data_IF_467297913953
#
_entry.id   IF_467297913953
#
_cell.length_a   1.000
_cell.length_b   1.000
_cell.length_c   1.000
_cell.angle_alpha   90.00
_cell.angle_beta   90.00
_cell.angle_gamma   90.00
#
_symmetry.space_group_name_H-M   'P 1'
#
loop_
_entity.id
_entity.type
_entity.pdbx_description
1 polymer ?
#
# COMPACT_ATOMS: atom_id res chain seq x y z
N UNK A 1 -16.05 -22.84 -58.67
CA UNK A 1 -16.03 -23.77 -57.69
C UNK A 1 -14.34 -23.46 -56.74
N UNK A 2 -14.47 -23.11 -55.51
CA UNK A 2 -13.72 -22.56 -54.38
C UNK A 2 -12.99 -21.35 -54.55
N UNK A 3 -13.61 -20.42 -54.00
CA UNK A 3 -13.11 -19.30 -52.66
C UNK A 3 -12.23 -18.39 -52.35
N UNK A 4 -12.23 -17.25 -52.87
CA UNK A 4 -12.05 -16.38 -51.41
C UNK A 4 -10.72 -16.17 -50.70
N UNK A 5 -9.94 -15.34 -50.10
CA UNK A 5 -10.23 -14.00 -49.52
C UNK A 5 -9.53 -13.12 -50.04
N UNK A 6 -9.74 -11.84 -49.97
CA UNK A 6 -8.78 -10.66 -50.17
C UNK A 6 -8.24 -10.05 -48.96
N UNK A 7 -7.08 -9.63 -49.85
CA UNK A 7 -5.89 -8.65 -49.16
C UNK A 7 -6.48 -6.99 -49.37
N UNK A 8 -6.12 -6.24 -48.11
CA UNK A 8 -5.64 -4.73 -48.02
C UNK A 8 -6.04 -3.90 -48.31
N UNK A 9 -6.62 -2.78 -48.31
CA UNK A 9 -6.39 -1.43 -48.30
C UNK A 9 -7.23 -0.86 -47.41
N UNK A 10 -6.99 -0.22 -46.23
CA UNK A 10 -7.63 1.26 -46.13
C UNK A 10 -6.63 1.85 -44.89
N UNK A 11 -5.48 2.50 -44.86
CA UNK A 11 -4.71 3.48 -44.13
C UNK A 11 -5.17 4.71 -44.64
N UNK A 12 -5.19 5.34 -44.26
CA UNK A 12 -4.87 7.11 -43.64
C UNK A 12 -6.04 7.88 -44.20
N UNK A 13 -6.65 8.48 -43.40
CA UNK A 13 -6.99 9.92 -43.12
C UNK A 13 -7.79 10.10 -41.87
N UNK A 14 -7.16 10.43 -40.93
CA UNK A 14 -7.64 11.43 -39.70
C UNK A 14 -6.43 12.19 -38.50
N UNK A 15 -5.35 12.61 -39.19
CA UNK A 15 -4.19 12.43 -38.66
C UNK A 15 -3.92 14.45 -38.69
N UNK A 16 -5.04 15.11 -39.43
CA UNK A 16 -4.88 16.82 -38.62
C UNK A 16 -5.70 17.20 -38.22
N UNK A 17 -5.76 17.33 -36.84
CA UNK A 17 -6.09 18.71 -36.21
C UNK A 17 -6.19 18.40 -34.39
N UNK A 18 -4.66 18.71 -34.39
CA UNK A 18 -4.57 19.07 -32.81
C UNK A 18 -4.58 20.38 -32.63
N UNK A 19 -5.62 20.69 -31.56
CA UNK A 19 -5.89 21.81 -31.18
C UNK A 19 -5.26 21.88 -29.91
N UNK A 20 -4.68 22.91 -29.80
CA UNK A 20 -3.66 23.24 -28.15
C UNK A 20 -4.77 23.21 -26.75
N UNK A 21 -4.35 22.61 -26.12
CA UNK A 21 -4.80 22.18 -24.86
C UNK A 21 -4.49 23.48 -24.12
N UNK A 22 -4.99 24.28 -23.16
CA UNK A 22 -4.35 25.51 -22.21
C UNK A 22 -5.26 25.06 -21.12
N UNK A 23 -5.12 25.59 -19.45
CA UNK A 23 -5.32 24.90 -18.76
C UNK A 23 -6.40 25.55 -17.81
N UNK A 24 -7.33 25.95 -18.55
CA UNK A 24 -8.74 26.75 -17.67
C UNK A 24 -10.12 26.18 -18.48
N UNK A 25 -10.12 24.98 -18.99
CA UNK A 25 -11.18 24.29 -19.45
C UNK A 25 -11.75 23.15 -18.50
N UNK A 26 -11.55 23.24 -17.09
CA UNK A 26 -11.69 22.86 -16.08
C UNK A 26 -13.41 23.75 -15.24
N UNK A 27 -14.40 23.55 -16.38
CA UNK A 27 -15.86 24.42 -15.55
C UNK A 27 -17.23 23.38 -15.99
N UNK A 28 -17.66 22.81 -14.86
CA UNK A 28 -19.00 22.10 -15.44
C UNK A 28 -19.42 21.42 -16.64
N UNK A 29 -19.46 19.62 -16.01
CA UNK A 29 -20.68 19.06 -16.45
C UNK A 29 -20.87 18.18 -14.77
N UNK A 30 -22.16 18.30 -14.75
CA UNK A 30 -23.14 17.79 -14.09
C UNK A 30 -24.07 16.77 -15.06
N UNK A 31 -23.69 15.25 -14.39
CA UNK A 31 -24.45 14.31 -15.05
C UNK A 31 -23.91 13.28 -15.96
N UNK A 32 -22.89 12.05 -14.95
CA UNK A 32 -22.82 10.82 -15.68
C UNK A 32 -22.95 10.68 -14.26
N UNK A 33 -23.79 9.26 -14.10
CA UNK A 33 -24.10 8.86 -12.66
C UNK A 33 -22.37 8.08 -12.70
N UNK A 34 -21.28 8.36 -12.26
CA UNK A 34 -19.82 7.92 -11.38
C UNK A 34 -20.92 6.58 -10.75
N UNK A 35 -20.95 5.70 -11.18
CA UNK A 35 -20.79 4.22 -10.71
C UNK A 35 -19.00 3.61 -10.49
N UNK A 36 -18.58 4.13 -10.40
CA UNK A 36 -17.10 4.49 -9.54
C UNK A 36 -17.29 2.98 -7.91
N UNK A 37 -17.20 2.07 -8.47
CA UNK A 37 -17.25 0.63 -7.39
C UNK A 37 -15.60 0.94 -7.05
N UNK A 38 -16.15 0.79 -5.43
CA UNK A 38 -14.49 1.33 -4.72
C UNK A 38 -14.48 -0.03 -3.78
N UNK A 39 -13.12 -0.75 -3.77
CA UNK A 39 -13.24 -2.01 -3.17
C UNK A 39 -11.59 -2.58 -2.08
N UNK A 40 -11.55 -2.87 -1.31
CA UNK A 40 -9.92 -3.05 -0.58
C UNK A 40 -9.82 -3.92 1.04
N UNK A 41 -10.40 -3.52 1.63
CA UNK A 41 -9.84 -4.27 3.40
C UNK A 41 -11.54 -5.49 3.22
N UNK A 42 -11.03 -6.84 4.72
CA UNK A 42 -11.34 -7.29 4.75
C UNK A 42 -13.03 -7.38 5.24
N UNK A 43 -13.80 -8.34 4.58
CA UNK A 43 -15.09 -7.88 5.04
C UNK A 43 -15.61 -8.17 5.95
N UNK A 44 -15.11 -9.57 6.71
CA UNK A 44 -15.85 -10.19 7.92
C UNK A 44 -15.37 -9.39 9.22
N UNK A 45 -16.71 -8.85 9.90
CA UNK A 45 -15.74 -8.25 11.08
C UNK A 45 -15.46 -9.27 12.09
N UNK A 46 -15.25 -10.72 11.90
CA UNK A 46 -14.90 -11.66 12.73
C UNK A 46 -13.53 -11.58 12.77
N UNK A 47 -12.90 -11.23 11.45
CA UNK A 47 -11.35 -10.94 11.20
C UNK A 47 -11.00 -9.87 11.98
N UNK A 48 -11.66 -9.08 12.64
CA UNK A 48 -11.17 -7.87 13.50
C UNK A 48 -10.98 -8.47 14.76
N UNK A 49 -9.58 -7.01 14.96
CA UNK A 49 -9.13 -7.49 16.98
C UNK A 49 -10.11 -7.24 17.68
N UNK A 50 -10.05 -8.35 18.65
CA UNK A 50 -11.29 -7.58 19.81
C UNK A 50 -10.39 -6.03 20.20
N UNK A 51 -11.26 -5.58 20.48
CA UNK A 51 -11.08 -3.85 21.09
C UNK A 51 -9.83 -3.42 20.52
N UNK A 52 -9.88 -3.45 19.19
CA UNK A 52 -8.86 -2.98 17.74
C UNK A 52 -7.41 -3.60 18.47
N UNK A 53 -6.92 -3.98 19.33
CA UNK A 53 -6.19 -4.54 19.78
C UNK A 53 -5.08 -5.90 19.35
N UNK A 54 -3.56 -6.05 18.57
CA UNK A 54 -3.11 -6.79 18.33
C UNK A 54 -2.53 -6.86 18.80
N UNK A 55 -2.38 -8.64 20.12
CA UNK A 55 -1.39 -9.06 20.97
C UNK A 55 -0.81 -9.81 20.01
N UNK A 56 0.86 -9.52 20.82
CA UNK A 56 1.86 -10.20 19.95
C UNK A 56 2.92 -10.77 20.49
N UNK A 57 3.84 -11.32 19.97
CA UNK A 57 5.22 -11.79 20.53
C UNK A 57 6.06 -12.04 19.51
N UNK A 58 7.50 -11.70 20.04
CA UNK A 58 8.83 -11.31 18.79
C UNK A 58 9.13 -12.35 19.57
N UNK A 59 10.18 -13.13 18.62
CA UNK A 59 10.59 -14.28 18.75
C UNK A 59 12.24 -13.48 18.63
N UNK A 60 12.35 -13.04 19.76
CA UNK A 60 14.00 -12.01 20.38
C UNK A 60 15.14 -12.67 19.55
N UNK A 61 15.35 -13.99 19.29
CA UNK A 61 16.41 -14.66 18.93
C UNK A 61 16.81 -14.08 17.36
N UNK A 62 15.55 -14.13 16.52
CA UNK A 62 15.31 -14.67 15.37
C UNK A 62 16.03 -13.10 14.53
N UNK A 63 15.55 -11.82 15.56
CA UNK A 63 15.86 -10.55 14.57
C UNK A 63 17.31 -9.74 15.67
N UNK A 64 17.99 -9.13 15.12
CA UNK A 64 19.14 -7.73 15.52
C UNK A 64 17.73 -6.86 16.20
N UNK A 65 18.80 -6.18 17.08
CA UNK A 65 18.07 -4.98 17.63
C UNK A 65 17.83 -4.12 16.71
N UNK A 66 17.89 -3.73 15.68
CA UNK A 66 17.67 -2.33 14.94
C UNK A 66 16.32 -2.93 14.38
N UNK A 67 16.29 -4.32 14.12
CA UNK A 67 15.11 -4.69 13.07
C UNK A 67 14.28 -5.14 14.22
N UNK A 68 14.17 -5.08 15.64
CA UNK A 68 13.53 -5.26 16.37
C UNK A 68 12.43 -3.68 16.39
N UNK A 69 13.63 -3.04 16.86
CA UNK A 69 13.06 -1.58 16.99
C UNK A 69 12.82 -0.66 15.60
N UNK A 70 12.94 -1.15 14.63
CA UNK A 70 12.15 -0.35 13.37
C UNK A 70 10.51 -1.71 13.19
N UNK A 71 10.40 -2.58 13.91
CA UNK A 71 9.64 -3.61 14.08
C UNK A 71 8.08 -2.78 14.98
N UNK A 72 8.80 -2.33 16.36
CA UNK A 72 8.20 -1.32 16.96
C UNK A 72 7.39 -0.47 16.69
N UNK A 73 8.76 0.50 15.90
CA UNK A 73 8.56 1.78 15.16
C UNK A 73 7.22 1.73 14.35
N UNK A 74 7.44 0.73 13.61
CA UNK A 74 6.19 0.62 12.44
C UNK A 74 4.65 -0.09 13.37
N UNK A 75 4.80 -0.66 14.38
CA UNK A 75 3.34 -0.47 15.68
C UNK A 75 3.22 0.89 16.03
N UNK A 76 3.90 1.52 16.17
CA UNK A 76 3.36 2.80 16.75
C UNK A 76 2.85 3.59 15.91
N UNK A 77 3.90 3.62 14.42
CA UNK A 77 3.04 4.40 13.00
C UNK A 77 1.52 4.08 13.38
N UNK A 78 1.30 2.96 13.12
CA UNK A 78 0.00 2.61 13.42
C UNK A 78 -1.01 2.80 14.67
N UNK A 79 -0.21 2.76 15.92
CA UNK A 79 -0.87 3.86 16.94
C UNK A 79 -1.18 4.96 17.09
N UNK A 80 -0.31 5.71 15.85
CA UNK A 80 -0.23 6.86 15.83
C UNK A 80 -1.67 7.62 15.01
N UNK A 81 -1.61 6.70 14.15
CA UNK A 81 -2.53 6.91 12.61
C UNK A 81 -4.16 6.47 13.00
N UNK A 82 -4.44 5.51 14.12
CA UNK A 82 -5.29 4.99 13.78
C UNK A 82 -5.60 4.28 15.85
N UNK A 83 -6.78 4.34 16.31
CA UNK A 83 -7.47 3.56 17.40
C UNK A 83 -6.83 2.48 17.43
N UNK A 84 -5.81 1.65 16.68
CA UNK A 84 -5.63 0.16 16.94
C UNK A 84 -4.28 0.18 18.23
N UNK A 85 -3.85 -0.67 19.01
CA UNK A 85 -3.80 -1.07 20.27
C UNK A 85 -2.33 -2.16 19.76
N UNK A 86 -1.22 -2.27 19.70
CA UNK A 86 0.04 -2.91 19.72
C UNK A 86 0.19 -3.58 21.33
N UNK A 87 0.08 -4.91 21.99
CA UNK A 87 0.34 -5.14 23.09
C UNK A 87 1.03 -6.54 23.54
N UNK A 88 2.43 -6.76 24.12
CA UNK A 88 2.87 -7.86 24.40
C UNK A 88 1.62 -9.07 24.79
N UNK A 89 1.54 -10.42 24.53
CA UNK A 89 0.98 -11.35 25.09
C UNK A 89 1.20 -11.77 26.48
N UNK A 90 0.04 -11.84 27.18
CA UNK A 90 0.37 -12.61 28.32
C UNK A 90 -0.48 -14.10 28.17
N UNK A 91 0.19 -15.13 29.29
CA UNK A 91 -0.13 -16.22 29.06
C UNK A 91 -2.05 -16.85 28.92
N UNK A 92 -2.37 -15.63 29.64
CA UNK A 92 -4.22 -15.75 29.58
C UNK A 92 -4.99 -15.68 27.99
N UNK A 93 -3.76 -14.84 26.73
CA UNK A 93 -4.44 -14.77 25.82
C UNK A 93 -4.52 -15.71 25.17
N UNK A 94 -5.83 -15.62 24.27
CA UNK A 94 -6.57 -16.99 23.56
C UNK A 94 -6.05 -16.53 22.36
N UNK A 95 -5.77 -15.02 21.69
CA UNK A 95 -5.85 -14.77 20.53
C UNK A 95 -4.32 -14.35 20.40
N UNK A 96 -2.84 -14.18 19.34
CA UNK A 96 -2.34 -13.42 19.54
C UNK A 96 -1.38 -13.64 18.11
N UNK A 97 0.01 -13.09 17.74
CA UNK A 97 0.56 -13.25 16.70
C UNK A 97 1.82 -13.50 17.28
N UNK A 98 2.48 -14.53 16.71
CA UNK A 98 4.03 -14.85 16.83
C UNK A 98 4.38 -14.05 15.65
N UNK A 99 6.03 -13.12 15.80
CA UNK A 99 6.11 -12.90 14.87
C UNK A 99 7.61 -13.53 14.87
N UNK A 100 8.38 -14.18 13.70
CA UNK A 100 9.12 -14.76 14.06
C UNK A 100 10.03 -14.98 12.67
N UNK A 101 11.83 -15.51 12.08
CA UNK A 101 12.13 -15.69 11.38
C UNK A 101 11.80 -16.50 10.62
N UNK A 102 10.60 -16.16 9.20
CA UNK A 102 10.24 -17.02 8.28
C UNK A 102 11.45 -18.09 7.34
N UNK A 103 11.10 -18.75 6.78
CA UNK A 103 12.10 -19.79 6.08
C UNK A 103 11.88 -19.16 4.41
N UNK A 104 10.73 -18.40 3.86
CA UNK A 104 10.25 -18.39 3.09
C UNK A 104 9.50 -17.02 2.07
N UNK A 105 10.52 -16.09 2.92
CA UNK A 105 9.41 -14.89 3.06
C UNK A 105 8.81 -14.14 3.60
N UNK A 106 8.05 -13.22 3.03
CA UNK A 106 7.05 -12.33 3.98
C UNK A 106 5.63 -12.76 3.54
N UNK A 107 5.13 -13.36 4.87
CA UNK A 107 3.70 -13.39 5.22
C UNK A 107 2.62 -13.14 6.47
N UNK A 108 2.11 -12.56 6.10
CA UNK A 108 0.75 -12.89 7.50
C UNK A 108 -0.47 -13.26 7.16
N UNK A 109 -1.32 -13.86 8.03
CA UNK A 109 -2.48 -14.06 7.85
C UNK A 109 -3.32 -12.81 7.79
N UNK A 110 -4.49 -12.94 7.39
CA UNK A 110 -5.42 -11.75 7.08
C UNK A 110 -6.02 -11.39 8.39
N UNK A 111 -6.16 -10.12 9.15
CA UNK A 111 -7.11 -9.61 10.07
C UNK A 111 -6.65 -11.04 11.61
N UNK A 112 -7.58 -11.46 12.49
CA UNK A 112 -7.68 -12.05 13.25
C UNK A 112 -8.22 -13.70 13.02
N UNK A 113 -7.66 -14.30 12.98
CA UNK A 113 -8.26 -15.82 12.93
C UNK A 113 -8.72 -16.77 14.33
N UNK A 114 -9.56 -16.33 14.50
CA UNK A 114 -10.33 -17.08 15.55
C UNK A 114 -10.46 -18.66 15.45
N UNK A 115 -10.14 -19.58 14.46
CA UNK A 115 -9.98 -20.69 14.28
C UNK A 115 -8.80 -21.01 14.48
N UNK A 116 -7.28 -20.36 14.59
CA UNK A 116 -5.98 -20.63 14.63
C UNK A 116 -5.74 -20.05 16.67
N UNK A 117 -6.19 -19.50 17.33
CA UNK A 117 -5.93 -18.60 18.23
C UNK A 117 -4.75 -17.87 18.10
N UNK A 118 -3.46 -18.75 18.11
CA UNK A 118 -2.27 -18.13 17.83
C UNK A 118 -1.71 -17.93 16.16
N UNK A 119 -1.72 -16.96 15.35
CA UNK A 119 -1.24 -17.16 14.19
C UNK A 119 0.20 -16.33 14.03
N UNK A 120 0.77 -16.41 13.05
CA UNK A 120 2.00 -16.61 12.58
C UNK A 120 2.36 -14.78 11.72
N UNK A 121 3.30 -14.13 12.37
CA UNK A 121 3.59 -12.90 11.06
C UNK A 121 5.13 -13.96 10.72
N UNK A 122 5.35 -13.89 9.19
CA UNK A 122 7.07 -14.41 9.09
C UNK A 122 7.91 -13.18 7.98
N UNK A 123 8.50 -12.55 8.92
CA UNK A 123 9.89 -11.57 8.68
C UNK A 123 10.81 -12.12 8.17
N UNK A 124 10.77 -12.94 7.17
CA UNK A 124 12.72 -13.69 6.36
C UNK A 124 13.43 -12.32 6.15
N UNK A 125 14.99 -12.56 6.39
CA UNK A 125 15.91 -11.85 6.06
C UNK A 125 15.43 -10.66 5.02
N UNK A 126 15.07 -10.42 3.87
CA UNK A 126 14.45 -9.98 2.86
C UNK A 126 13.41 -9.15 2.81
N UNK A 127 12.59 -9.35 3.89
CA UNK A 127 11.52 -8.70 4.25
C UNK A 127 11.44 -7.57 6.01
N UNK A 128 12.57 -7.58 6.19
CA UNK A 128 12.96 -6.80 7.72
C UNK A 128 13.41 -5.30 7.28
N UNK A 129 12.27 -4.38 6.12
CA UNK A 129 12.50 -3.46 6.08
C UNK A 129 11.64 -2.64 6.67
N UNK A 130 11.26 -1.24 6.47
CA UNK A 130 10.30 -0.38 6.97
C UNK A 130 9.04 -0.55 6.38
N UNK A 131 8.84 -0.54 4.95
CA UNK A 131 7.37 -0.51 4.26
C UNK A 131 6.79 -2.28 4.37
N UNK A 132 7.83 -2.86 4.34
CA UNK A 132 7.38 -4.13 4.66
C UNK A 132 7.13 -4.53 6.23
N UNK A 133 7.60 -3.95 7.42
CA UNK A 133 6.54 -4.12 8.50
C UNK A 133 5.60 -3.79 8.78
N UNK A 134 5.89 -2.64 7.91
CA UNK A 134 4.21 -1.73 7.80
C UNK A 134 3.15 -2.72 6.97
N UNK A 135 4.03 -3.36 5.86
CA UNK A 135 2.82 -4.06 5.32
C UNK A 135 2.17 -5.37 6.01
N UNK A 136 3.17 -6.39 6.40
CA UNK A 136 2.88 -7.82 6.80
C UNK A 136 1.63 -7.13 8.23
N UNK A 137 2.02 -6.27 8.75
CA UNK A 137 1.07 -5.73 10.08
C UNK A 137 -0.09 -5.04 9.53
N UNK A 138 -0.39 -4.79 8.13
CA UNK A 138 -1.03 -4.31 7.47
C UNK A 138 -2.36 -5.63 6.85
N UNK A 139 -1.54 -6.58 7.01
CA UNK A 139 -2.02 -8.20 6.62
C UNK A 139 -2.93 -8.65 7.74
N UNK A 140 -2.38 -8.47 8.88
CA UNK A 140 -2.60 -9.08 10.64
C UNK A 140 -3.49 -8.02 10.54
N UNK A 141 -4.08 -6.83 10.29
CA UNK A 141 -5.43 -5.66 11.19
C UNK A 141 -6.19 -6.07 10.11
N UNK A 142 -6.17 -6.55 8.70
CA UNK A 142 -6.93 -7.13 7.40
C UNK A 142 -7.32 -6.17 6.46
N UNK A 143 -5.94 -5.63 5.87
CA UNK A 143 -5.71 -5.25 4.07
C UNK A 143 -5.12 -6.28 3.47
N UNK A 144 -5.45 -6.44 2.18
CA UNK A 144 -5.55 -6.80 1.37
C UNK A 144 -4.52 -6.33 0.87
N UNK A 145 -4.02 -6.98 -0.28
CA UNK A 145 -3.09 -6.00 -1.14
C UNK A 145 -3.75 -5.11 -2.29
N UNK A 146 -3.57 -4.33 -2.40
CA UNK A 146 -4.01 -3.16 -3.63
C UNK A 146 -3.99 -3.23 -4.93
N UNK A 147 -3.23 -4.28 -5.16
CA UNK A 147 -2.99 -4.78 -6.87
C UNK A 147 -4.14 -5.46 -6.91
N UNK A 148 -4.82 -6.19 -6.26
CA UNK A 148 -5.82 -7.07 -6.16
C UNK A 148 -7.39 -6.39 -5.82
N UNK A 149 -7.04 -5.21 -6.17
CA UNK A 149 -8.27 -4.13 -6.23
C UNK A 149 -9.33 -4.95 -7.34
N UNK A 150 -10.21 -5.26 -7.31
CA UNK A 150 -11.59 -5.16 -8.49
C UNK A 150 -11.49 -4.51 -9.68
N UNK A 151 -11.38 -3.44 -9.18
CA UNK A 151 -11.21 -2.35 -10.39
C UNK A 151 -9.95 -1.67 -10.49
N UNK A 152 -8.86 -2.24 -9.91
CA UNK A 152 -7.40 -1.77 -10.33
C UNK A 152 -7.06 -1.03 -11.76
N UNK A 153 -7.58 -2.06 -12.71
CA UNK A 153 -7.18 -2.25 -14.38
C UNK A 153 -6.98 -0.24 -14.57
N UNK A 154 -8.01 0.34 -13.68
CA UNK A 154 -8.48 1.64 -14.23
C UNK A 154 -6.82 2.37 -13.68
N UNK A 155 -6.19 1.96 -13.05
CA UNK A 155 -4.77 2.46 -12.64
C UNK A 155 -3.63 1.99 -12.76
N UNK A 156 -3.52 0.60 -13.03
CA UNK A 156 -2.77 -0.18 -13.80
C UNK A 156 -2.51 -1.06 -14.51
N UNK A 157 -2.10 -2.13 -15.00
CA UNK A 157 -1.77 -3.26 -16.03
C UNK A 157 -0.78 -4.32 -15.69
N UNK A 158 -1.57 -5.59 -15.73
CA UNK A 158 -0.31 -6.63 -15.74
C UNK A 158 0.37 -6.93 -17.06
N UNK A 159 1.34 -7.04 -16.83
CA UNK A 159 2.16 -7.30 -17.85
C UNK A 159 2.64 -8.89 -17.46
N UNK A 160 1.49 -9.77 -18.08
CA UNK A 160 1.41 -11.01 -17.98
C UNK A 160 2.48 -11.96 -17.92
N UNK A 161 3.52 -11.67 -19.00
CA UNK A 161 4.48 -12.06 -19.88
C UNK A 161 5.53 -11.91 -19.52
N UNK A 162 5.51 -10.99 -18.23
CA UNK A 162 6.73 -10.78 -17.48
C UNK A 162 7.28 -11.41 -16.36
N UNK A 163 5.34 -11.94 -15.46
CA UNK A 163 5.05 -12.32 -14.67
C UNK A 163 5.63 -14.30 -14.26
N UNK A 164 6.49 -14.65 -13.36
CA UNK A 164 7.06 -15.94 -13.63
C UNK A 164 5.42 -17.01 -13.38
N UNK A 165 5.34 -17.74 -14.04
CA UNK A 165 4.40 -18.75 -14.62
C UNK A 165 3.92 -19.24 -13.34
N UNK A 166 4.54 -19.64 -12.19
CA UNK A 166 4.40 -19.85 -11.08
C UNK A 166 3.26 -19.09 -9.89
N UNK A 167 3.96 -18.03 -10.55
CA UNK A 167 3.41 -16.72 -9.55
C UNK A 167 2.31 -15.58 -10.34
N UNK A 168 1.67 -16.18 -10.97
CA UNK A 168 0.27 -15.80 -11.77
C UNK A 168 -1.07 -15.58 -10.82
N UNK A 169 -1.14 -16.62 -9.92
CA UNK A 169 -2.38 -16.77 -9.21
C UNK A 169 -2.10 -15.18 -8.35
N UNK A 170 -0.94 -14.96 -8.21
CA UNK A 170 -0.73 -13.86 -6.86
C UNK A 170 -1.50 -12.63 -7.46
N UNK A 171 -1.72 -12.56 -8.57
CA UNK A 171 -1.92 -11.13 -9.22
C UNK A 171 -3.68 -11.40 -9.34
N UNK A 172 -4.09 -12.48 -9.15
CA UNK A 172 -5.74 -12.23 -9.34
C UNK A 172 -6.61 -10.93 -8.65
N UNK A 173 -7.34 -10.50 -8.91
CA UNK A 173 -8.13 -9.88 -8.54
C UNK A 173 -9.57 -10.68 -7.34
N UNK A 174 -9.23 -9.91 -5.93
CA UNK A 174 -10.37 -10.41 -5.10
C UNK A 174 -11.73 -10.39 -5.72
N UNK A 175 -12.54 -10.87 -4.99
CA UNK A 175 -13.81 -10.86 -5.55
C UNK A 175 -14.90 -9.17 -4.88
N UNK A 176 -15.53 -8.51 -5.29
CA UNK A 176 -16.39 -7.22 -4.43
C UNK A 176 -17.26 -7.87 -3.36
N UNK A 177 -17.58 -9.00 -3.18
CA UNK A 177 -18.43 -9.74 -2.10
C UNK A 177 -17.39 -9.69 -1.14
N UNK A 178 -16.03 -10.23 -1.09
CA UNK A 178 -15.22 -10.47 -0.16
C UNK A 178 -14.00 -9.47 0.60
N UNK A 179 -14.40 -8.21 -0.17
CA UNK A 179 -13.74 -7.12 0.37
C UNK A 179 -14.94 -6.18 0.98
N UNK A 180 -14.81 -5.11 1.79
CA UNK A 180 -15.21 -3.96 2.45
C UNK A 180 -14.02 -2.64 2.34
N UNK A 181 -14.57 -1.83 1.48
CA UNK A 181 -13.51 -0.35 1.14
C UNK A 181 -13.22 0.91 1.80
N UNK A 182 -15.44 1.08 2.97
CA UNK A 182 -15.10 2.38 3.78
C UNK A 182 -15.37 3.61 2.73
N UNK A 183 -15.51 3.43 1.41
CA UNK A 183 -15.09 4.45 0.64
C UNK A 183 -14.27 5.09 0.01
N UNK A 184 -13.07 4.29 0.07
CA UNK A 184 -11.49 4.74 -0.32
C UNK A 184 -11.36 4.17 -1.27
N UNK A 185 -10.61 5.31 -2.32
CA UNK A 185 -10.36 4.84 -4.08
C UNK A 185 -9.22 3.72 -3.96
N UNK A 186 -8.94 3.09 -5.33
CA UNK A 186 -8.24 3.05 -5.18
C UNK A 186 -6.27 3.17 -5.33
N UNK A 187 -5.19 3.18 -4.48
CA UNK A 187 -4.61 4.24 -3.72
C UNK A 187 -2.64 2.94 -4.11
N UNK A 188 -3.16 3.80 -5.41
CA UNK A 188 -1.42 3.37 -6.04
C UNK A 188 0.10 3.34 -5.26
N UNK A 189 -0.37 4.14 -4.14
CA UNK A 189 1.08 4.65 -3.06
C UNK A 189 0.46 4.16 -1.90
N UNK A 190 -0.37 3.18 -1.67
CA UNK A 190 -0.68 2.08 -0.50
C UNK A 190 0.73 0.94 -0.15
N UNK A 191 0.67 1.43 0.97
CA UNK A 191 1.93 0.44 1.18
C UNK A 191 1.76 -1.21 1.13
N UNK A 192 0.18 -1.76 0.76
CA UNK A 192 -0.18 -2.58 0.56
C UNK A 192 -0.20 -2.94 -1.05
N UNK A 193 0.44 -2.16 -1.66
CA UNK A 193 0.41 -1.97 -3.13
C UNK A 193 1.76 -2.89 -3.87
N UNK A 194 1.28 -3.78 -4.95
CA UNK A 194 2.97 -4.57 -4.92
C UNK A 194 3.81 -3.26 -5.60
N UNK A 195 4.81 -3.82 -5.79
CA UNK A 195 6.13 -3.16 -6.94
C UNK A 195 5.97 -3.88 -8.08
N UNK A 196 6.54 -2.78 -8.88
CA UNK A 196 6.55 -2.89 -10.23
C UNK A 196 7.19 -3.97 -10.52
N UNK A 197 7.97 -4.63 -10.09
CA UNK A 197 8.77 -5.72 -10.26
C UNK A 197 8.05 -7.09 -9.67
N UNK A 198 7.40 -7.02 -8.97
CA UNK A 198 6.65 -8.05 -8.00
C UNK A 198 6.45 -9.54 -9.47
N UNK A 199 7.25 -10.31 -8.65
CA UNK A 199 7.68 -12.03 -8.80
C UNK A 199 8.15 -11.69 -10.58
N UNK A 200 8.32 -10.61 -10.89
CA UNK A 200 8.92 -10.69 -12.15
C UNK A 200 9.71 -11.78 -12.64
N UNK A 201 9.80 -12.23 -13.57
CA UNK A 201 11.18 -12.95 -14.59
C UNK A 201 12.15 -12.15 -14.21
N UNK A 202 13.79 -12.63 -14.82
CA UNK A 202 14.74 -12.12 -14.77
C UNK A 202 14.85 -11.95 -16.57
N UNK A 203 15.28 -10.97 -17.06
CA UNK A 203 15.94 -11.22 -18.77
C UNK A 203 17.48 -12.05 -18.67
N UNK A 204 18.17 -11.78 -19.65
CA UNK A 204 19.50 -12.48 -19.83
C UNK A 204 20.32 -12.10 -19.49
N UNK A 205 20.71 -10.31 -18.58
CA UNK A 205 21.57 -9.67 -18.03
C UNK A 205 21.40 -9.77 -16.34
N UNK A 206 20.05 -10.49 -15.90
CA UNK A 206 19.72 -10.90 -14.41
C UNK A 206 18.89 -9.39 -14.31
N UNK A 207 18.07 -8.69 -14.73
CA UNK A 207 17.32 -7.82 -14.64
C UNK A 207 15.83 -8.18 -14.53
N UNK A 208 15.48 -7.60 -13.78
CA UNK A 208 13.83 -8.32 -13.30
C UNK A 208 12.94 -7.15 -14.09
N UNK A 209 11.90 -7.90 -14.93
CA UNK A 209 10.78 -7.85 -16.02
C UNK A 209 9.91 -6.64 -15.04
N UNK A 210 9.44 -5.44 -15.84
CA UNK A 210 8.57 -4.58 -15.17
C UNK A 210 6.89 -5.74 -15.33
N UNK A 211 6.24 -5.90 -14.11
CA UNK A 211 5.09 -7.25 -14.34
C UNK A 211 4.17 -5.83 -13.89
N UNK A 212 3.95 -4.44 -13.68
CA UNK A 212 3.03 -3.86 -13.35
C UNK A 212 3.55 -2.18 -13.86
N UNK A 213 2.47 -2.02 -14.56
CA UNK A 213 2.20 -0.49 -15.62
C UNK A 213 1.56 -0.26 -15.18
N UNK A 214 1.59 1.19 -14.37
CA UNK A 214 0.98 1.98 -14.22
C UNK A 214 0.21 2.91 -15.61
N UNK A 215 -1.13 3.23 -15.84
CA UNK A 215 -2.42 3.39 -17.18
C UNK A 215 -1.48 5.05 -17.02
N UNK A 216 -1.25 6.12 -16.01
CA UNK A 216 -0.97 7.11 -16.64
C UNK A 216 1.18 6.94 -16.14
N UNK A 217 1.64 7.31 -17.37
CA UNK A 217 3.12 6.96 -16.66
C UNK A 217 3.94 8.19 -15.55
N UNK A 218 3.55 9.47 -15.51
CA UNK A 218 3.48 10.14 -14.20
C UNK A 218 3.64 9.17 -12.73
N UNK A 219 2.54 8.22 -12.79
CA UNK A 219 1.80 7.57 -11.48
C UNK A 219 3.24 6.31 -11.12
N UNK A 220 4.08 5.75 -12.36
CA UNK A 220 4.87 4.84 -12.15
C UNK A 220 5.56 4.97 -11.09
N UNK A 221 6.46 5.67 -10.65
CA UNK A 221 6.98 5.98 -9.13
C UNK A 221 6.72 5.57 -8.54
N UNK A 222 5.32 5.35 -8.07
CA UNK A 222 4.41 4.97 -7.41
C UNK A 222 4.54 3.59 -6.66
N UNK A 223 4.59 2.94 -7.78
CA UNK A 223 5.20 0.93 -7.96
C UNK A 223 6.72 1.02 -7.73
N UNK A 224 7.41 1.85 -6.96
CA UNK A 224 8.83 1.62 -7.29
C UNK A 224 8.77 0.56 -5.87
N UNK A 225 9.59 1.13 -5.01
CA UNK A 225 10.23 0.33 -3.69
C UNK A 225 9.37 0.49 -2.75
N UNK A 226 8.19 -0.91 -2.46
CA UNK A 226 7.64 -0.80 -2.08
C UNK A 226 7.73 -1.36 0.27
N UNK A 227 8.95 -1.57 0.10
CA UNK A 227 10.31 -1.40 1.20
C UNK A 227 10.53 0.14 1.62
N UNK A 228 10.11 1.02 0.81
CA UNK A 228 10.96 2.46 1.07
C UNK A 228 9.75 3.52 1.59
N UNK A 229 7.93 2.53 1.59
CA UNK A 229 6.94 3.40 1.38
C UNK A 229 6.33 3.52 3.24
N UNK A 230 5.82 4.44 2.99
CA UNK A 230 4.83 4.75 4.49
C UNK A 230 3.69 4.44 4.41
N UNK A 231 2.72 4.65 5.57
CA UNK A 231 1.06 4.54 4.93
C UNK A 231 0.93 5.91 4.38
N UNK A 232 0.22 5.47 3.44
CA UNK A 232 -0.93 6.08 2.57
C UNK A 232 -2.11 6.66 3.16
N UNK A 233 -2.57 7.70 3.04
CA UNK A 233 -3.35 8.32 3.30
C UNK A 233 -5.27 7.39 3.73
N UNK A 234 -4.71 6.67 2.20
CA UNK A 234 -6.20 5.57 1.62
C UNK A 234 -5.57 4.03 2.79
N UNK A 235 -4.54 4.09 3.23
CA UNK A 235 -4.04 2.84 4.20
C UNK A 235 -5.07 3.57 5.99
N UNK A 236 -4.52 4.94 6.15
CA UNK A 236 -5.14 5.05 7.45
C UNK A 236 -6.76 5.74 7.28
N UNK A 237 -7.16 5.90 6.18
CA UNK A 237 -8.20 6.41 5.89
C UNK A 237 -9.06 5.18 6.19
N UNK A 238 -9.14 4.07 5.56
CA UNK A 238 -9.58 3.05 6.08
C UNK A 238 -8.96 2.09 7.02
N UNK A 239 -8.60 1.78 7.50
CA UNK A 239 -8.47 1.48 8.86
C UNK A 239 -9.38 2.31 9.66
N UNK A 240 -9.79 3.67 9.93
CA UNK A 240 -9.78 3.73 10.70
C UNK A 240 -11.33 4.32 11.10
N UNK A 241 -11.90 3.92 9.39
CA UNK A 241 -13.29 3.41 9.15
C UNK A 241 -13.06 2.22 9.62
N UNK A 242 -12.64 1.29 9.28
CA UNK A 242 -12.30 -0.13 9.33
C UNK A 242 -13.00 -0.72 10.89
N UNK A 243 -12.76 -0.01 11.91
CA UNK A 243 -12.12 -0.09 13.19
C UNK A 243 -12.94 0.84 13.97
N UNK A 244 -13.50 1.72 13.45
CA UNK A 244 -14.66 2.83 13.57
C UNK A 244 -13.88 3.89 14.79
N UNK A 245 -12.71 3.98 14.32
CA UNK A 245 -12.20 4.96 15.86
C UNK A 245 -12.43 6.24 15.55
N UNK A 246 -13.88 6.85 15.02
CA UNK A 246 -14.19 8.40 15.42
C UNK A 246 -15.30 7.48 16.63
N UNK A 247 -16.03 6.66 16.28
CA UNK A 247 -17.22 6.10 17.22
C UNK A 247 -17.44 7.19 18.38
N UNK A 248 -16.28 7.25 19.27
CA UNK A 248 -16.45 8.30 20.49
C UNK A 248 -16.94 9.60 20.19
N UNK A 249 -16.17 10.05 18.88
CA UNK A 249 -16.51 11.40 18.17
C UNK A 249 -18.00 12.27 18.66
N UNK A 250 -18.20 13.56 18.52
CA UNK A 250 -19.28 14.43 18.11
C UNK A 250 -19.35 13.92 16.79
N UNK A 251 -21.13 13.60 16.30
CA UNK A 251 -21.40 13.67 14.93
C UNK A 251 -21.39 14.85 14.04
N UNK A 252 -21.07 16.14 14.82
CA UNK A 252 -21.37 17.21 13.72
C UNK A 252 -20.37 17.93 13.92
N UNK A 253 -19.12 17.66 13.88
CA UNK A 253 -17.39 17.56 12.97
C UNK A 253 -17.77 18.19 11.73
N UNK A 254 -17.61 18.99 10.75
CA UNK A 254 -17.52 19.07 9.71
C UNK A 254 -16.00 18.70 9.32
N UNK A 255 -16.36 17.51 8.20
CA UNK A 255 -15.67 16.57 7.14
C UNK A 255 -16.08 16.54 5.78
N UNK A 256 -15.56 17.02 5.18
CA UNK A 256 -15.80 15.86 3.56
C UNK A 256 -15.55 14.97 3.34
N UNK A 257 -16.55 13.60 3.70
CA UNK A 257 -16.08 12.10 3.18
C UNK A 257 -15.60 11.72 1.94
N UNK A 258 -15.59 13.04 1.10
CA UNK A 258 -14.65 12.92 -0.09
C UNK A 258 -13.28 12.55 0.02
N UNK A 259 -12.92 13.39 0.18
CA UNK A 259 -11.75 14.42 0.64
C UNK A 259 -10.97 13.90 1.64
N UNK A 260 -11.77 13.72 2.85
CA UNK A 260 -11.25 13.33 4.28
C UNK A 260 -11.87 12.26 4.99
N UNK A 261 -11.60 12.29 6.59
CA UNK A 261 -12.41 11.30 7.58
C UNK A 261 -11.90 11.69 8.98
N UNK A 262 -12.78 11.23 9.72
CA UNK A 262 -12.79 12.09 11.46
C UNK A 262 -11.73 10.74 12.02
N UNK A 263 -10.43 11.16 12.49
CA UNK A 263 -9.86 10.19 13.16
C UNK A 263 -10.14 10.15 14.64
N UNK A 264 -9.21 9.02 15.24
CA UNK A 264 -9.13 8.93 16.65
C UNK A 264 -9.49 9.85 17.30
N UNK A 265 -8.82 11.45 16.87
CA UNK A 265 -8.36 12.31 17.74
C UNK A 265 -9.68 13.58 17.73
N UNK A 266 -10.73 12.91 17.11
CA UNK A 266 -11.87 13.83 16.53
C UNK A 266 -11.71 14.98 16.11
N UNK A 267 -10.87 14.70 14.78
CA UNK A 267 -10.15 16.01 13.76
C UNK A 267 -10.24 15.32 12.63
N UNK A 268 -11.00 16.27 11.41
CA UNK A 268 -10.70 15.96 9.64
C UNK A 268 -9.45 16.34 9.54
N UNK A 269 -8.82 14.96 9.14
CA UNK A 269 -7.69 14.75 8.67
C UNK A 269 -8.00 14.56 6.59
N UNK A 270 -7.27 15.49 6.19
CA UNK A 270 -7.87 15.65 4.46
C UNK A 270 -6.39 15.17 3.89
N UNK A 271 -6.49 14.70 2.64
CA UNK A 271 -5.37 14.03 1.95
C UNK A 271 -4.12 15.20 1.96
N UNK A 272 -4.60 16.30 2.01
CA UNK A 272 -3.21 17.41 1.84
C UNK A 272 -2.81 17.42 2.99
N UNK A 273 -3.81 17.89 4.44
CA UNK A 273 -3.26 17.93 6.11
C UNK A 273 -2.39 16.95 5.83
N UNK A 274 -2.13 15.51 5.84
CA UNK A 274 -1.65 13.89 5.59
C UNK A 274 -0.67 14.53 5.15
N UNK A 275 -0.73 14.70 3.85
CA UNK A 275 0.63 15.03 2.69
C UNK A 275 1.34 15.81 3.77
N UNK A 276 1.25 17.30 4.51
CA UNK A 276 1.71 18.19 4.86
C UNK A 276 2.65 17.88 6.00
N UNK A 277 2.07 16.91 7.25
CA UNK A 277 2.10 16.59 8.50
C UNK A 277 3.33 15.75 8.00
N UNK A 278 3.15 14.45 7.13
CA UNK A 278 4.05 13.55 6.77
C UNK A 278 5.25 13.29 5.75
N UNK A 279 5.31 14.32 4.72
CA UNK A 279 6.28 14.78 4.26
C UNK A 279 6.62 16.40 4.33
N UNK A 280 7.89 16.39 5.13
CA UNK A 280 8.50 17.50 4.78
C UNK A 280 10.23 17.43 4.69
N UNK A 281 10.56 18.05 3.70
CA UNK A 281 12.26 17.49 2.98
C UNK A 281 12.91 18.18 4.84
N UNK A 282 13.73 17.76 5.36
CA UNK A 282 14.62 17.88 6.86
C UNK A 282 16.18 18.74 6.05
N UNK A 283 16.16 18.57 4.94
CA UNK A 283 17.66 18.90 4.14
C UNK A 283 17.73 19.58 3.69
N UNK A 284 18.84 20.77 3.15
CA UNK A 284 18.79 22.05 2.64
C UNK A 284 19.46 20.73 1.16
N UNK A 285 19.32 21.24 -0.45
CA UNK A 285 19.67 20.78 -1.44
C UNK A 285 20.81 20.15 -1.47
N UNK A 286 21.81 20.78 -0.95
CA UNK A 286 23.08 19.91 -1.48
C UNK A 286 23.23 18.40 -0.52
N UNK A 287 22.80 18.70 0.57
CA UNK A 287 22.74 17.33 2.05
C UNK A 287 22.04 16.36 1.23
N UNK A 288 20.55 16.69 0.43
CA UNK A 288 19.71 16.23 -0.62
C UNK A 288 20.41 15.05 -0.99
N UNK A 289 21.00 15.86 -2.11
CA UNK A 289 21.55 14.66 -3.26
C UNK A 289 22.41 13.75 -2.78
N UNK A 290 23.18 14.26 -1.50
CA UNK A 290 24.05 13.09 -0.83
C UNK A 290 23.61 11.94 -0.38
N UNK A 291 22.26 12.59 0.66
CA UNK A 291 21.86 11.61 1.38
C UNK A 291 20.84 10.72 0.00
N UNK A 292 20.18 11.25 -1.00
CA UNK A 292 19.60 10.78 -2.09
C UNK A 292 20.49 9.35 -2.80
N UNK A 293 21.91 9.80 -2.88
CA UNK A 293 22.51 8.98 -3.22
C UNK A 293 22.98 7.44 -2.27
N UNK A 294 22.92 7.67 -1.07
CA UNK A 294 22.93 7.15 0.21
C UNK A 294 21.67 5.76 0.44
N UNK A 295 20.46 6.49 0.10
CA UNK A 295 19.30 5.86 -0.03
C UNK A 295 19.08 4.42 -1.16
N UNK A 296 19.83 5.45 -2.42
CA UNK A 296 20.08 4.29 -3.56
C UNK A 296 20.74 3.22 -3.34
N UNK A 297 22.07 3.60 -2.01
CA UNK A 297 23.12 2.56 -2.13
C UNK A 297 23.02 2.23 -0.92
N UNK A 298 21.96 1.89 0.45
CA UNK A 298 22.04 1.31 1.47
C UNK A 298 20.92 0.11 1.65
N UNK A 299 21.18 -1.03 0.59
CA UNK A 299 21.29 -2.22 0.53
C UNK A 299 21.96 -3.22 1.59
N UNK A 300 22.89 -2.32 2.41
CA UNK A 300 23.48 -2.73 3.27
C UNK A 300 24.06 -1.68 4.64
N UNK A 301 22.63 -2.17 5.92
CA UNK A 301 22.82 -2.57 7.17
C UNK A 301 22.54 -1.20 7.80
N UNK A 302 21.91 0.05 7.38
CA UNK A 302 21.50 1.07 8.28
C UNK A 302 19.99 0.89 7.92
N UNK A 303 19.57 0.10 8.55
CA UNK A 303 17.80 0.36 8.53
C UNK A 303 17.33 1.03 9.36
N UNK A 304 17.69 1.71 10.52
CA UNK A 304 17.00 2.92 10.90
C UNK A 304 17.02 4.04 10.13
N UNK A 305 18.91 3.91 9.74
CA UNK A 305 18.81 6.01 8.94
C UNK A 305 17.86 5.63 7.32
N UNK A 306 17.52 4.15 6.67
CA UNK A 306 16.48 4.20 5.52
C UNK A 306 14.91 4.86 6.26
N UNK A 307 14.84 4.13 7.28
CA UNK A 307 13.40 4.49 7.89
C UNK A 307 13.10 6.20 8.35
N UNK A 308 14.21 6.60 8.63
CA UNK A 308 14.23 7.67 9.11
C UNK A 308 14.66 8.92 8.51
N UNK A 309 15.56 8.50 7.41
CA UNK A 309 15.93 10.02 6.54
C UNK A 309 15.28 9.98 5.12
N UNK A 310 15.84 8.17 4.36
CA UNK A 310 15.15 8.35 3.04
C UNK A 310 13.94 8.48 2.51
N UNK A 311 13.16 8.11 2.87
CA UNK A 311 11.73 9.04 2.55
C UNK A 311 11.21 10.44 3.10
N UNK A 312 12.10 10.92 3.45
CA UNK A 312 12.02 12.37 3.93
C UNK A 312 12.94 13.37 2.75
N UNK A 313 14.01 12.69 2.49
CA UNK A 313 14.79 13.59 1.96
C UNK A 313 14.34 14.01 0.05
N UNK A 314 14.87 14.62 -0.46
CA UNK A 314 14.65 14.75 -1.61
C UNK A 314 12.95 15.18 -2.22
N UNK A 315 12.27 15.39 -2.02
CA UNK A 315 10.58 15.14 -1.82
C UNK A 315 10.26 14.34 -2.10
N UNK A 316 11.56 13.02 -2.14
CA UNK A 316 11.09 11.39 -2.28
C UNK A 316 9.55 10.64 -1.40
N UNK A 317 9.32 11.96 -0.45
CA UNK A 317 8.01 11.46 0.50
C UNK A 317 6.83 11.63 -0.78
N UNK A 318 7.38 12.41 -1.95
CA UNK A 318 6.15 12.72 -2.56
C UNK A 318 6.21 11.46 -4.25
N UNK A 319 7.21 11.16 -4.27
CA UNK A 319 7.25 9.62 -4.49
C UNK A 319 6.45 8.59 -3.91
N UNK A 320 5.90 8.74 -3.05
CA UNK A 320 4.91 7.58 -1.88
C UNK A 320 4.04 8.30 -1.37
N UNK A 321 3.55 9.39 -2.35
CA UNK A 321 2.08 10.22 -1.85
C UNK A 321 1.38 10.83 -3.64
#
# INVERSE_FOLDING_TARGET
MKIFVFLVIYFIQDLLNAKEFHPNDFESSNDIPLKFSTFMAERDENKRWENATIVYQIVLTDFRKDEIDGLLNAMDIYQKETCLKFRPAKFSDQYSVIIRRGSGGCNAILGQDRKKGTQTVNLGIGCRWYGLFLHELGHTIGLHHEHQHPDRDIGVSVQWDNVDPSMKVWFNTISRDDVSMFGVPYDMQSVMHYGQWAFAKTDANGKSLTTIIAKNPEFQRYLYYVWMKDLSFGDVKRINLMYKCNDHCPKNIPCSERDGFITKDCKCETKQNFANRRCYDVFNSSECQRLKADCDKTGTYEQYYVFTNCRKTCRKCYEAI
#
